data_IF_707119947221
#
_entry.id   IF_707119947221
#
_cell.length_a   1.000
_cell.length_b   1.000
_cell.length_c   1.000
_cell.angle_alpha   90.00
_cell.angle_beta   90.00
_cell.angle_gamma   90.00
#
_symmetry.space_group_name_H-M   'P 1'
#
loop_
_entity.id
_entity.type
_entity.pdbx_description
1 polymer ?
#
# COMPACT_ATOMS: atom_id res chain seq x y z
N UNK A 1 -26.26 -1.22 -0.18
CA UNK A 1 -25.55 -1.85 -1.14
C UNK A 1 -24.06 -0.70 -0.93
N UNK A 2 -22.97 -1.37 -0.83
CA UNK A 2 -21.81 -1.16 -1.31
C UNK A 2 -20.95 -1.40 -2.23
N UNK A 3 -19.79 -0.99 -2.52
CA UNK A 3 -18.82 -1.17 -3.17
C UNK A 3 -17.60 -1.73 -3.05
N UNK A 4 -16.69 -1.65 -3.95
CA UNK A 4 -15.29 -2.20 -3.96
C UNK A 4 -14.25 -1.32 -5.16
N UNK A 5 -13.68 -0.25 -3.86
CA UNK A 5 -12.86 -0.06 -5.21
C UNK A 5 -11.37 -0.09 -4.88
N UNK A 6 -10.49 -0.83 -5.99
CA UNK A 6 -8.83 -0.09 -5.94
C UNK A 6 -8.41 0.89 -6.72
N UNK A 7 -7.24 1.27 -6.09
CA UNK A 7 -6.54 2.91 -6.16
C UNK A 7 -5.15 2.19 -5.92
N UNK A 8 -4.43 2.38 -7.36
CA UNK A 8 -2.82 1.79 -7.17
C UNK A 8 -1.80 2.84 -8.24
N UNK A 9 -0.86 3.42 -7.39
CA UNK A 9 -0.01 4.79 -7.37
C UNK A 9 0.89 3.87 -8.73
N UNK A 10 1.07 3.22 -9.35
CA UNK A 10 1.62 2.26 -9.97
C UNK A 10 3.11 3.16 -10.55
N UNK A 11 3.18 4.05 -10.36
CA UNK A 11 4.59 4.41 -10.96
C UNK A 11 5.80 4.78 -9.75
N UNK A 12 5.34 4.71 -8.87
CA UNK A 12 6.21 4.92 -7.66
C UNK A 12 7.19 4.10 -7.76
N UNK A 13 6.69 2.70 -8.18
CA UNK A 13 7.58 2.04 -8.17
C UNK A 13 8.70 1.66 -9.70
N UNK A 14 8.28 2.33 -10.34
CA UNK A 14 9.30 2.72 -11.65
C UNK A 14 10.23 4.28 -11.52
N UNK A 15 9.74 4.74 -10.51
CA UNK A 15 10.30 5.93 -9.65
C UNK A 15 11.52 4.94 -8.96
N UNK A 16 11.02 4.00 -8.34
CA UNK A 16 12.00 3.51 -7.57
C UNK A 16 13.21 2.27 -8.53
N UNK A 17 12.49 1.69 -9.77
CA UNK A 17 13.47 0.97 -10.77
C UNK A 17 14.47 1.97 -11.21
N UNK A 18 13.83 3.36 -11.32
CA UNK A 18 14.84 4.44 -12.32
C UNK A 18 15.77 5.06 -11.09
N UNK A 19 15.84 4.42 -9.75
CA UNK A 19 16.49 5.34 -8.63
C UNK A 19 16.32 6.77 -9.02
N UNK A 20 15.50 7.08 -9.47
CA UNK A 20 15.16 8.55 -9.13
C UNK A 20 14.07 9.21 -8.22
N UNK A 21 14.98 9.44 -6.86
CA UNK A 21 14.31 10.41 -6.19
C UNK A 21 13.00 11.59 -6.06
N UNK A 22 13.10 11.79 -7.49
CA UNK A 22 12.31 12.77 -7.41
C UNK A 22 11.16 12.91 -8.00
N UNK A 23 11.32 11.66 -8.82
CA UNK A 23 10.17 10.74 -9.58
C UNK A 23 9.44 9.81 -8.30
N UNK A 24 9.85 9.42 -7.37
CA UNK A 24 9.48 8.73 -5.93
C UNK A 24 8.67 9.78 -5.37
N UNK A 25 8.86 11.00 -5.20
CA UNK A 25 8.83 12.40 -4.88
C UNK A 25 7.39 12.58 -5.25
N UNK A 26 7.58 12.57 -6.52
CA UNK A 26 6.42 13.47 -7.34
C UNK A 26 5.34 12.23 -7.08
N UNK A 27 5.35 11.19 -7.83
CA UNK A 27 4.08 10.07 -7.82
C UNK A 27 3.65 9.93 -5.99
N UNK A 28 4.38 10.03 -4.78
CA UNK A 28 3.87 9.84 -3.49
C UNK A 28 3.18 10.94 -3.17
N UNK A 29 3.31 11.93 -3.45
CA UNK A 29 2.58 13.74 -3.93
C UNK A 29 1.33 13.10 -4.53
N UNK A 30 1.30 12.50 -5.23
CA UNK A 30 0.14 12.30 -6.33
C UNK A 30 -0.97 10.95 -5.60
N UNK A 31 -0.24 10.31 -4.95
CA UNK A 31 -0.78 8.45 -4.22
C UNK A 31 -1.26 9.95 -2.89
N UNK A 32 -0.70 10.53 -2.25
CA UNK A 32 -1.01 11.15 -0.92
C UNK A 32 -2.36 11.69 -1.31
N UNK A 33 -2.58 12.84 -2.45
CA UNK A 33 -4.03 13.03 -2.74
C UNK A 33 -4.68 12.28 -2.89
N UNK A 34 -5.01 11.68 -3.68
CA UNK A 34 -6.15 10.74 -3.76
C UNK A 34 -6.14 9.91 -2.64
N UNK A 35 -5.21 9.44 -1.44
CA UNK A 35 -5.37 9.20 -0.17
C UNK A 35 -6.29 9.71 0.48
N UNK A 36 -5.78 11.28 0.47
CA UNK A 36 -6.77 12.38 1.14
C UNK A 36 -7.97 12.26 0.78
N UNK A 37 -8.47 12.24 -0.40
CA UNK A 37 -10.05 12.23 -1.29
C UNK A 37 -11.01 11.10 -0.61
N UNK A 38 -9.59 9.76 -0.38
CA UNK A 38 -10.94 8.49 0.05
C UNK A 38 -10.90 9.10 1.14
N UNK A 39 -9.80 9.35 2.10
CA UNK A 39 -10.03 9.44 3.52
C UNK A 39 -11.15 10.41 4.00
N UNK A 40 -11.25 11.92 3.14
CA UNK A 40 -12.59 12.32 3.60
C UNK A 40 -14.07 12.00 2.91
N UNK A 41 -13.89 11.01 1.56
CA UNK A 41 -14.85 10.32 1.74
C UNK A 41 -15.58 9.47 2.84
N UNK A 42 -14.52 8.42 3.18
CA UNK A 42 -14.71 7.67 4.23
C UNK A 42 -15.09 8.19 5.68
N UNK A 43 -14.85 9.42 6.12
CA UNK A 43 -14.89 10.02 7.17
C UNK A 43 -16.39 10.49 7.01
N UNK A 44 -16.97 11.19 5.96
CA UNK A 44 -17.94 11.30 5.74
C UNK A 44 -19.51 10.49 5.66
N UNK A 45 -19.06 9.29 4.81
CA UNK A 45 -19.82 7.84 4.70
C UNK A 45 -20.07 7.20 6.10
N UNK A 46 -18.85 7.39 6.96
CA UNK A 46 -19.15 6.66 8.42
C UNK A 46 -18.64 5.21 7.89
N UNK A 47 -19.35 4.66 7.10
CA UNK A 47 -19.16 2.84 6.68
C UNK A 47 -18.12 2.92 5.76
N UNK A 48 -16.98 3.39 5.26
CA UNK A 48 -16.17 2.63 4.96
C UNK A 48 -14.85 2.89 5.03
N UNK A 49 -13.93 1.37 4.61
CA UNK A 49 -12.74 0.89 5.41
C UNK A 49 -11.94 0.88 4.39
N UNK A 50 -11.15 1.92 4.47
CA UNK A 50 -10.12 2.36 3.93
C UNK A 50 -8.92 1.45 4.05
N UNK A 51 -7.97 0.88 3.45
CA UNK A 51 -6.73 -0.11 3.38
C UNK A 51 -5.73 0.22 2.27
N UNK A 52 -4.84 0.61 3.13
CA UNK A 52 -3.54 1.63 2.19
C UNK A 52 -2.33 0.60 2.63
N UNK A 53 -1.73 -0.10 1.45
CA UNK A 53 -0.46 -0.71 1.90
C UNK A 53 0.61 -0.67 0.10
N UNK A 54 1.40 -1.27 0.35
CA UNK A 54 2.19 -0.98 -0.77
C UNK A 54 2.21 -3.38 -0.97
N UNK A 55 2.47 -3.71 -2.29
CA UNK A 55 2.96 -4.83 -3.04
C UNK A 55 4.13 -5.52 -2.26
N UNK A 56 4.99 -4.60 -3.11
CA UNK A 56 6.89 -4.92 -1.97
C UNK A 56 7.23 -3.19 -2.24
N UNK A 57 8.47 -3.31 -1.51
CA UNK A 57 9.14 -2.11 -1.63
C UNK A 57 9.92 -2.05 -3.06
N UNK A 58 10.70 -1.13 -3.41
CA UNK A 58 11.65 -1.42 -4.74
C UNK A 58 12.79 -0.15 -4.69
N UNK A 59 13.82 -0.71 -5.37
CA UNK A 59 15.20 0.45 -4.79
C UNK A 59 16.11 0.58 -4.02
N UNK A 60 15.55 -0.47 -2.94
CA UNK A 60 16.06 0.03 -1.41
C UNK A 60 16.08 0.98 -0.73
N UNK A 61 15.52 1.87 -1.19
CA UNK A 61 15.50 3.64 -0.80
C UNK A 61 15.56 3.84 0.35
N UNK A 62 16.73 4.98 0.32
CA UNK A 62 17.09 5.34 1.57
C UNK A 62 17.37 6.65 1.88
N UNK A 63 16.21 7.81 2.92
CA UNK A 63 16.92 8.68 3.06
C UNK A 63 17.96 8.84 4.28
N UNK A 64 18.82 9.81 3.64
CA UNK A 64 19.72 10.02 4.29
C UNK A 64 20.05 11.50 4.43
N UNK A 65 21.10 11.81 5.25
CA UNK A 65 20.85 13.17 5.62
C UNK A 65 20.75 14.46 4.85
N UNK A 66 19.63 15.64 5.08
CA UNK A 66 19.71 16.65 4.16
C UNK A 66 20.98 17.29 4.27
N UNK A 67 20.93 18.06 2.69
CA UNK A 67 21.42 19.27 2.74
C UNK A 67 21.31 20.44 3.62
N UNK A 68 22.35 21.33 3.56
CA UNK A 68 22.20 22.46 4.06
C UNK A 68 20.76 23.61 3.77
N UNK A 69 20.33 23.29 2.68
CA UNK A 69 19.39 23.49 1.98
C UNK A 69 17.96 22.62 2.34
N UNK A 70 18.09 21.82 2.92
CA UNK A 70 16.84 20.71 3.53
C UNK A 70 16.50 20.12 2.15
N UNK A 71 17.21 19.77 1.21
CA UNK A 71 16.89 19.15 0.00
C UNK A 71 17.15 17.91 0.60
N UNK A 72 16.22 16.41 0.43
CA UNK A 72 16.55 14.77 0.64
C UNK A 72 17.63 14.55 -0.10
N UNK A 73 18.51 13.94 0.52
CA UNK A 73 19.89 13.04 -0.07
C UNK A 73 19.40 11.67 -0.24
N UNK A 74 18.49 11.49 -0.98
CA UNK A 74 18.20 10.01 -1.28
C UNK A 74 19.13 9.12 -2.09
N UNK A 75 19.40 7.62 -1.29
CA UNK A 75 19.89 6.11 -1.66
C UNK A 75 19.23 5.45 -2.03
N UNK A 76 20.12 4.46 -3.02
CA UNK A 76 19.55 3.32 -3.28
C UNK A 76 20.76 2.31 -3.30
N UNK A 77 20.32 0.97 -2.80
CA UNK A 77 21.08 -0.15 -3.48
C UNK A 77 20.41 -1.49 -4.57
N UNK A 78 19.54 -1.31 -4.85
CA UNK A 78 19.46 -1.86 -6.34
C UNK A 78 18.19 -1.14 -7.01
N UNK A 79 18.37 -1.42 -8.51
CA UNK A 79 17.33 -1.01 -9.40
C UNK A 79 16.30 -2.13 -9.35
N UNK A 80 15.79 -3.13 -8.47
CA UNK A 80 15.33 -4.15 -8.06
C UNK A 80 14.16 -4.43 -6.96
N UNK A 81 13.40 -4.90 -6.78
CA UNK A 81 12.81 -4.98 -5.35
C UNK A 81 13.63 -5.67 -4.59
N UNK A 82 13.04 -5.27 -3.12
CA UNK A 82 13.66 -5.37 -2.30
C UNK A 82 12.26 -6.03 -0.91
N UNK A 83 12.96 -6.90 -0.26
CA UNK A 83 12.12 -7.92 0.79
C UNK A 83 11.84 -7.00 2.12
N UNK A 84 12.01 -6.18 1.94
CA UNK A 84 11.54 -5.33 3.20
C UNK A 84 10.50 -5.26 3.23
N UNK A 85 9.54 -4.99 5.00
CA UNK A 85 8.30 -5.15 4.97
C UNK A 85 7.81 -4.32 4.28
N UNK A 86 6.17 -3.97 3.97
CA UNK A 86 5.59 -2.86 3.84
C UNK A 86 4.71 -2.44 4.81
N UNK A 87 4.77 -0.98 5.04
CA UNK A 87 3.33 -1.20 6.27
C UNK A 87 1.97 -1.67 5.33
N UNK A 88 1.37 -1.93 6.17
CA UNK A 88 -0.68 -1.46 5.98
C UNK A 88 -1.42 -0.10 6.67
N UNK A 89 -1.97 0.72 6.59
CA UNK A 89 -2.46 1.52 7.40
C UNK A 89 -3.76 0.89 7.03
N UNK A 90 -4.99 1.55 8.00
CA UNK A 90 -6.15 1.09 7.81
C UNK A 90 -7.08 2.52 8.85
N UNK A 91 -8.42 2.70 7.70
CA UNK A 91 -9.09 3.78 8.69
C UNK A 91 -10.62 3.01 8.45
N UNK A 92 -11.69 3.57 9.40
CA UNK A 92 -12.70 3.23 9.25
C UNK A 92 -13.26 2.45 10.04
N UNK A 93 -14.42 1.37 9.45
CA UNK A 93 -15.33 0.32 10.56
C UNK A 93 -14.67 -0.99 10.21
N UNK A 94 -13.80 -1.64 11.28
CA UNK A 94 -12.80 -3.20 10.91
C UNK A 94 -11.24 -2.49 10.89
N UNK A 95 -10.92 -1.01 10.95
CA UNK A 95 -9.60 -1.18 10.86
C UNK A 95 -8.48 -1.65 11.70
N UNK A 96 -8.70 -1.78 13.26
CA UNK A 96 -8.54 -2.68 14.09
C UNK A 96 -7.50 -3.99 13.62
N UNK A 97 -9.08 -4.90 12.62
CA UNK A 97 -8.24 -5.95 12.28
C UNK A 97 -7.18 -6.16 11.40
N UNK A 98 -6.15 -5.15 11.19
CA UNK A 98 -5.64 -5.08 10.26
C UNK A 98 -4.07 -4.40 10.95
N UNK A 99 -4.35 -4.10 12.20
CA UNK A 99 -2.97 -4.22 12.85
C UNK A 99 -1.84 -5.43 13.20
N UNK A 100 -0.61 -5.07 13.58
CA UNK A 100 0.22 -6.44 13.92
C UNK A 100 1.12 -6.70 12.14
N UNK A 101 1.88 -7.92 12.53
CA UNK A 101 2.18 -8.17 11.14
C UNK A 101 2.40 -9.57 10.90
N UNK A 102 1.36 -9.68 9.95
CA UNK A 102 1.00 -10.92 8.91
C UNK A 102 1.69 -10.83 7.40
N UNK A 103 1.09 -12.07 6.64
CA UNK A 103 1.47 -11.89 5.19
C UNK A 103 0.69 -11.16 4.78
N UNK A 104 1.13 -10.88 3.69
CA UNK A 104 -0.07 -9.92 2.79
C UNK A 104 -1.20 -10.47 1.84
N UNK A 105 -1.43 -12.12 2.04
CA UNK A 105 -2.52 -13.26 1.40
C UNK A 105 -3.65 -12.80 2.55
N UNK A 106 -3.13 -12.38 3.70
CA UNK A 106 -4.24 -12.23 5.03
C UNK A 106 -4.82 -11.30 4.66
N UNK A 107 -4.49 -9.91 4.06
CA UNK A 107 -5.11 -8.93 3.73
C UNK A 107 -6.42 -8.95 3.03
N UNK A 108 -6.64 -9.91 1.83
CA UNK A 108 -7.69 -10.62 0.99
C UNK A 108 -8.81 -11.20 1.87
N UNK A 109 -8.29 -12.10 3.04
CA UNK A 109 -9.20 -12.85 4.06
C UNK A 109 -9.72 -11.90 5.03
N UNK A 110 -9.03 -10.79 5.57
CA UNK A 110 -9.66 -9.74 6.29
C UNK A 110 -10.84 -8.85 5.33
N UNK A 111 -10.28 -8.51 4.62
CA UNK A 111 -11.54 -7.86 3.43
C UNK A 111 -12.31 -8.54 3.35
N UNK A 112 -12.81 -9.82 3.25
CA UNK A 112 -13.75 -10.69 3.51
C UNK A 112 -14.65 -10.56 4.17
N UNK A 113 -13.54 -10.76 5.04
CA UNK A 113 -14.29 -10.72 6.51
C UNK A 113 -15.43 -9.37 6.67
N UNK A 114 -14.55 -8.38 6.84
CA UNK A 114 -15.16 -7.31 6.80
C UNK A 114 -16.52 -7.05 5.66
N UNK A 115 -16.73 -7.21 4.75
CA UNK A 115 -17.49 -7.37 3.96
C UNK A 115 -18.90 -8.07 3.84
N UNK A 116 -18.26 -9.18 4.98
CA UNK A 116 -19.27 -10.21 5.55
C UNK A 116 -19.62 -11.01 4.39
N UNK A 117 -18.49 -11.30 3.41
CA UNK A 117 -18.49 -12.52 2.36
C UNK A 117 -17.84 -13.79 2.87
N UNK A 118 -18.78 -14.81 2.67
CA UNK A 118 -17.94 -16.43 3.19
C UNK A 118 -17.41 -16.88 1.85
N UNK A 119 -16.53 -17.67 1.68
CA UNK A 119 -15.98 -17.93 0.60
C UNK A 119 -16.78 -19.75 0.98
N UNK A 120 -16.85 -20.33 -0.87
CA UNK A 120 -17.26 -21.22 -0.96
C UNK A 120 -16.37 -22.58 0.03
N UNK A 121 -16.53 -23.13 0.93
CA UNK A 121 -15.89 -24.09 1.51
C UNK A 121 -14.64 -25.37 0.81
N UNK A 122 -14.81 -25.08 -0.46
CA UNK A 122 -14.18 -26.03 -1.39
C UNK A 122 -13.13 -26.02 -2.33
N UNK A 123 -12.87 -24.54 -2.25
CA UNK A 123 -11.86 -24.11 -3.03
C UNK A 123 -10.31 -24.12 -2.30
N UNK A 124 -9.99 -25.88 -1.94
CA UNK A 124 -8.50 -25.69 -1.63
C UNK A 124 -7.60 -24.60 -1.83
N UNK A 125 -6.81 -23.84 -0.79
CA UNK A 125 -5.77 -22.99 -1.76
C UNK A 125 -5.18 -23.58 -2.90
N UNK A 126 -5.98 -23.30 -3.55
CA UNK A 126 -4.73 -22.96 -5.00
C UNK A 126 -3.51 -22.16 -4.66
N UNK A 127 -2.14 -22.80 -4.77
CA UNK A 127 -1.10 -22.50 -4.62
C UNK A 127 -1.23 -21.36 -5.89
N UNK A 128 -0.96 -19.95 -5.48
CA UNK A 128 -0.93 -19.39 -6.85
C UNK A 128 0.52 -18.97 -7.19
N UNK A 129 0.67 -19.70 -8.50
CA UNK A 129 2.71 -20.36 -8.11
C UNK A 129 2.42 -18.75 -9.29
N UNK A 130 3.33 -17.38 -8.06
CA UNK A 130 3.70 -16.58 -9.04
C UNK A 130 4.75 -16.82 -9.62
N UNK A 131 4.76 -16.77 -11.07
CA UNK A 131 5.96 -17.08 -11.76
C UNK A 131 6.38 -15.49 -12.40
#
# INVERSE_FOLDING_TARGET
>A
KGFFLMIEGSQIDWGGHANDSQYIIDEMIDFDNAVGQVLDFAAKDGNTLVIITADHETGGYGINAADDDGTIVGGFTTDYHTATMVPVFAYGPGAEAFAGMYHNTEIFHKMLAAFSIRLPVNSAPKQVEIQ
#
